data_IF_653218308438
#
_entry.id   IF_653218308438
#
_cell.length_a   1.000
_cell.length_b   1.000
_cell.length_c   1.000
_cell.angle_alpha   90.00
_cell.angle_beta   90.00
_cell.angle_gamma   90.00
#
_symmetry.space_group_name_H-M   'P 1'
#
loop_
_entity.id
_entity.type
_entity.pdbx_description
1 polymer ?
#
# COMPACT_ATOMS: atom_id res chain seq x y z
N UNK A 1 34.99 43.60 21.51
CA UNK A 1 34.47 42.60 22.16
C UNK A 1 33.30 42.99 21.63
N UNK A 2 32.39 42.41 21.57
CA UNK A 2 30.49 42.96 21.30
C UNK A 2 29.87 41.98 22.59
N UNK A 3 29.56 42.38 24.25
CA UNK A 3 29.06 41.23 24.82
C UNK A 3 27.64 42.19 25.09
N UNK A 4 26.49 41.85 24.35
CA UNK A 4 25.33 42.17 25.51
C UNK A 4 24.67 40.82 25.31
N UNK A 5 24.43 40.99 27.00
CA UNK A 5 23.56 39.93 27.35
C UNK A 5 22.24 40.15 26.97
N UNK A 6 21.59 39.02 26.45
CA UNK A 6 20.10 39.00 26.09
C UNK A 6 19.62 38.46 27.78
N UNK A 7 19.05 39.60 27.73
CA UNK A 7 18.61 39.47 29.45
C UNK A 7 17.38 38.88 29.65
N UNK A 8 17.83 36.90 30.09
CA UNK A 8 16.84 36.34 31.17
C UNK A 8 15.92 34.91 30.51
N UNK A 9 16.37 33.66 31.20
CA UNK A 9 17.05 33.10 31.53
C UNK A 9 17.79 31.92 30.13
N UNK A 10 18.88 31.91 30.02
CA UNK A 10 19.47 31.41 28.77
C UNK A 10 19.80 30.50 29.86
N UNK A 11 19.71 29.18 29.49
CA UNK A 11 20.86 27.72 29.88
C UNK A 11 22.10 28.04 29.46
N UNK A 12 23.18 27.93 29.75
CA UNK A 12 24.44 28.46 29.92
C UNK A 12 25.10 28.22 28.45
N UNK A 13 24.89 29.38 27.17
CA UNK A 13 25.06 29.51 26.06
C UNK A 13 25.49 31.08 26.09
N UNK A 14 27.20 31.09 25.92
CA UNK A 14 28.04 32.11 25.85
C UNK A 14 28.03 32.49 24.10
N UNK A 15 26.93 33.08 24.07
CA UNK A 15 26.90 33.55 22.31
C UNK A 15 26.62 33.07 21.52
N UNK A 16 25.53 32.17 20.61
CA UNK A 16 25.23 31.28 20.12
C UNK A 16 24.26 30.39 20.08
N UNK A 17 23.40 30.38 19.68
CA UNK A 17 22.60 29.32 20.10
C UNK A 17 23.04 28.03 19.17
N UNK A 18 23.20 26.79 19.43
CA UNK A 18 23.25 25.94 18.53
C UNK A 18 22.27 25.60 18.14
N UNK A 19 21.98 25.49 16.55
CA UNK A 19 20.93 24.88 15.98
C UNK A 19 21.33 23.24 15.47
N UNK A 20 19.82 22.79 15.31
CA UNK A 20 20.13 21.57 15.14
C UNK A 20 20.36 21.03 13.91
N UNK A 21 21.43 20.29 13.50
CA UNK A 21 21.38 19.66 11.74
C UNK A 21 20.25 19.04 11.35
N UNK A 22 19.55 20.23 10.63
CA UNK A 22 17.97 19.91 9.89
C UNK A 22 17.74 19.08 8.73
N UNK A 23 19.53 18.34 8.77
CA UNK A 23 19.28 17.30 7.27
C UNK A 23 19.80 18.58 5.80
N UNK A 24 20.13 17.71 4.81
CA UNK A 24 20.43 18.49 3.58
C UNK A 24 20.03 19.61 2.72
N UNK A 25 19.97 21.00 3.15
CA UNK A 25 19.44 21.80 2.75
C UNK A 25 17.86 22.60 3.10
N UNK A 26 17.66 22.01 4.56
CA UNK A 26 17.34 22.71 5.58
C UNK A 26 17.27 23.45 6.55
N UNK A 27 17.19 24.67 6.78
CA UNK A 27 17.62 25.83 7.56
C UNK A 27 16.68 25.60 8.99
N UNK A 28 17.63 25.81 10.38
CA UNK A 28 16.79 25.32 11.14
C UNK A 28 15.84 26.53 11.50
N UNK A 29 14.58 26.50 12.24
CA UNK A 29 14.12 27.35 12.52
C UNK A 29 15.23 28.53 14.27
N UNK A 30 15.49 29.51 14.03
CA UNK A 30 15.80 29.99 15.22
C UNK A 30 15.20 30.17 16.62
N UNK A 31 15.59 29.86 17.54
CA UNK A 31 15.07 30.40 18.96
C UNK A 31 14.16 31.42 18.68
N UNK A 32 12.99 31.22 18.92
CA UNK A 32 12.15 32.11 19.40
C UNK A 32 11.95 33.18 20.69
N UNK A 33 12.23 34.23 20.93
CA UNK A 33 12.21 35.45 22.04
C UNK A 33 10.76 36.42 21.82
N UNK A 34 10.04 36.56 23.18
CA UNK A 34 9.51 37.67 23.06
C UNK A 34 9.73 38.43 23.91
N UNK A 35 8.99 39.91 23.74
CA UNK A 35 9.09 41.20 24.43
C UNK A 35 7.73 42.03 24.18
N UNK A 36 6.74 42.46 25.21
CA UNK A 36 6.05 43.13 25.24
C UNK A 36 5.85 44.73 25.88
N UNK A 37 4.78 45.62 25.13
CA UNK A 37 4.58 46.52 26.10
C UNK A 37 3.49 47.03 26.68
N UNK A 38 3.05 47.91 27.47
CA UNK A 38 1.97 47.97 27.49
C UNK A 38 1.18 49.05 27.09
N UNK A 39 1.91 49.80 26.10
CA UNK A 39 1.49 50.92 25.37
C UNK A 39 2.58 51.07 24.28
N UNK A 40 1.89 51.43 23.04
CA UNK A 40 3.30 52.07 21.88
C UNK A 40 4.12 53.04 22.12
N UNK A 41 4.02 53.69 23.55
CA UNK A 41 5.43 54.41 24.12
C UNK A 41 5.70 53.43 25.25
N UNK A 42 5.57 52.74 25.72
CA UNK A 42 5.82 52.08 27.32
C UNK A 42 7.26 51.66 26.98
N UNK A 43 7.79 51.50 28.09
CA UNK A 43 9.23 50.35 28.34
C UNK A 43 8.52 49.45 27.90
N UNK A 44 9.75 48.65 27.01
CA UNK A 44 9.94 47.00 26.50
C UNK A 44 9.80 46.43 27.82
N UNK A 45 9.07 45.15 28.18
CA UNK A 45 9.48 44.40 28.92
C UNK A 45 10.94 43.33 28.72
N UNK A 46 11.50 42.92 30.18
CA UNK A 46 12.97 42.06 29.34
C UNK A 46 12.56 40.73 28.29
N UNK A 47 13.26 40.24 27.40
CA UNK A 47 12.96 39.50 26.35
C UNK A 47 12.83 38.10 27.67
N UNK A 48 12.08 37.52 26.64
CA UNK A 48 11.04 36.48 27.35
C UNK A 48 11.55 34.81 26.45
N UNK A 49 12.41 34.01 26.43
CA UNK A 49 12.93 32.79 26.01
C UNK A 49 11.36 32.06 25.77
N UNK A 50 11.09 31.84 24.66
CA UNK A 50 9.59 30.78 24.10
C UNK A 50 9.97 29.42 23.74
N UNK A 51 11.06 29.49 22.81
CA UNK A 51 11.27 27.91 22.42
C UNK A 51 12.72 27.89 22.07
N UNK A 52 13.37 26.85 21.86
CA UNK A 52 14.55 27.12 21.11
C UNK A 52 14.93 26.88 19.69
N UNK A 53 15.96 26.23 19.09
CA UNK A 53 15.91 26.05 17.91
C UNK A 53 15.58 24.92 17.83
N UNK A 54 14.47 24.63 16.53
CA UNK A 54 13.78 23.12 16.25
C UNK A 54 13.77 23.15 14.79
N UNK A 55 13.86 22.22 13.91
CA UNK A 55 13.86 21.65 12.58
C UNK A 55 12.40 21.82 12.24
N UNK A 56 12.23 22.85 10.57
CA UNK A 56 11.09 22.98 10.60
C UNK A 56 9.79 21.36 10.13
N UNK A 57 10.35 20.74 9.88
CA UNK A 57 10.22 19.30 9.60
C UNK A 57 9.13 18.81 11.16
N UNK A 58 9.86 18.98 11.97
CA UNK A 58 9.40 18.36 13.27
C UNK A 58 7.70 19.32 13.92
N UNK A 59 7.81 20.11 13.18
CA UNK A 59 6.64 20.90 13.03
C UNK A 59 4.79 20.22 12.12
N UNK A 60 5.61 19.77 11.64
CA UNK A 60 4.92 18.85 10.40
C UNK A 60 3.87 18.02 11.37
N UNK A 61 2.65 18.63 10.68
CA UNK A 61 1.37 17.77 11.36
C UNK A 61 1.38 16.42 10.39
N UNK A 62 0.97 15.59 11.23
CA UNK A 62 0.99 13.94 10.95
C UNK A 62 0.59 13.67 8.77
N UNK A 63 0.92 12.61 8.37
CA UNK A 63 0.59 12.80 7.50
C UNK A 63 -0.92 12.12 7.77
N UNK A 64 -2.32 12.43 7.03
CA UNK A 64 -3.49 11.77 7.42
C UNK A 64 -3.98 10.71 6.94
N UNK A 65 -4.82 10.19 6.78
CA UNK A 65 -5.36 9.03 6.52
C UNK A 65 -5.96 9.35 4.89
N UNK A 66 -6.68 10.79 4.85
CA UNK A 66 -6.92 11.27 3.89
C UNK A 66 -6.00 11.87 2.75
N UNK A 67 -4.51 12.21 3.11
CA UNK A 67 -3.28 12.43 1.93
C UNK A 67 -3.05 11.14 1.79
N UNK A 68 -2.70 10.00 2.40
CA UNK A 68 -2.70 8.46 2.81
C UNK A 68 -3.65 8.29 1.01
N UNK A 69 -4.90 8.32 1.59
CA UNK A 69 -6.08 7.66 0.29
C UNK A 69 -5.54 8.58 -1.00
N UNK A 70 -4.88 9.95 -0.82
CA UNK A 70 -4.78 10.44 -1.89
C UNK A 70 -3.54 10.10 -3.13
N UNK A 71 -2.61 9.60 -2.29
CA UNK A 71 -1.59 8.96 -3.33
C UNK A 71 -1.64 7.90 -4.22
N UNK A 72 -0.99 8.35 -5.20
CA UNK A 72 -1.31 7.69 -6.31
C UNK A 72 -0.76 6.05 -6.70
N UNK A 73 -0.71 5.55 -5.26
CA UNK A 73 -0.50 3.94 -5.02
C UNK A 73 -1.13 3.04 -6.92
N UNK A 74 0.12 2.60 -7.01
CA UNK A 74 0.05 1.83 -8.24
C UNK A 74 -0.54 0.65 -7.51
N UNK A 75 -2.10 -0.03 -8.66
CA UNK A 75 -2.92 -1.50 -8.23
C UNK A 75 -1.67 -2.07 -8.05
N UNK A 76 -2.41 -2.97 -7.34
CA UNK A 76 -1.40 -4.55 -6.91
C UNK A 76 -1.87 -5.41 -8.14
N UNK A 77 -0.77 -5.78 -8.59
CA UNK A 77 -0.35 -6.87 -9.78
C UNK A 77 -1.13 -8.31 -9.33
N UNK A 78 -1.85 -8.64 -10.01
CA UNK A 78 -2.23 -9.99 -9.73
C UNK A 78 -2.08 -11.41 -10.60
N UNK A 79 -2.50 -12.20 -10.60
CA UNK A 79 -2.32 -13.66 -11.66
C UNK A 79 -3.13 -14.71 -11.12
N UNK A 80 -4.04 -15.05 -12.57
CA UNK A 80 -4.92 -16.44 -12.24
C UNK A 80 -5.19 -16.90 -13.24
N UNK A 81 -4.78 -18.31 -12.36
CA UNK A 81 -4.62 -19.46 -12.76
C UNK A 81 -6.01 -20.41 -13.23
N UNK A 82 -6.36 -20.88 -14.23
CA UNK A 82 -5.50 -20.92 -15.56
C UNK A 82 -5.79 -19.09 -16.38
N UNK A 83 -4.58 -19.04 -17.06
CA UNK A 83 -4.61 -17.76 -17.92
C UNK A 83 -5.08 -17.73 -19.03
N UNK A 84 -6.01 -18.66 -19.40
CA UNK A 84 -6.94 -19.18 -20.48
C UNK A 84 -7.79 -18.05 -20.80
N UNK A 85 -8.49 -17.50 -20.10
CA UNK A 85 -9.38 -16.76 -20.30
C UNK A 85 -10.71 -17.24 -20.17
N UNK A 86 -10.92 -18.87 -19.94
CA UNK A 86 -11.64 -19.66 -19.73
C UNK A 86 -11.80 -20.58 -18.67
N UNK A 87 -12.63 -20.92 -17.93
CA UNK A 87 -12.85 -22.23 -17.00
C UNK A 87 -14.33 -23.21 -17.32
N UNK A 88 -14.06 -24.59 -16.63
CA UNK A 88 -14.97 -25.64 -16.61
C UNK A 88 -15.75 -24.66 -15.60
N UNK A 89 -17.15 -25.26 -15.34
CA UNK A 89 -17.59 -24.91 -14.60
C UNK A 89 -17.65 -26.25 -13.07
N UNK A 90 -17.59 -25.61 -11.76
CA UNK A 90 -17.11 -26.88 -11.28
C UNK A 90 -15.41 -26.95 -10.99
N UNK A 91 -14.99 -25.78 -11.74
CA UNK A 91 -13.41 -26.15 -11.63
C UNK A 91 -12.87 -24.79 -11.49
N UNK A 92 -12.14 -24.87 -10.09
CA UNK A 92 -11.46 -23.54 -9.75
C UNK A 92 -10.56 -22.59 -10.27
N UNK A 93 -10.51 -21.26 -10.48
CA UNK A 93 -9.22 -20.59 -10.84
C UNK A 93 -8.30 -20.60 -9.38
N UNK A 94 -6.95 -20.37 -9.73
CA UNK A 94 -6.69 -19.90 -8.40
C UNK A 94 -6.42 -18.33 -8.72
N UNK A 95 -6.34 -17.63 -7.50
CA UNK A 95 -5.50 -16.24 -7.73
C UNK A 95 -4.68 -15.99 -7.20
N UNK A 96 -3.28 -15.00 -7.04
CA UNK A 96 -2.57 -14.33 -6.58
C UNK A 96 -1.89 -12.78 -6.74
N UNK A 97 -1.79 -12.19 -5.58
CA UNK A 97 -1.02 -10.79 -5.76
C UNK A 97 0.33 -10.59 -5.45
N UNK A 98 0.72 -9.75 -5.81
CA UNK A 98 1.91 -9.04 -5.80
C UNK A 98 1.92 -8.63 -4.93
N UNK A 99 2.76 -9.12 -3.65
CA UNK A 99 3.28 -8.39 -2.30
C UNK A 99 4.20 -7.28 -2.27
N UNK A 100 4.89 -7.19 -3.00
CA UNK A 100 5.71 -6.16 -3.13
C UNK A 100 5.59 -4.38 -2.34
N UNK A 101 6.07 -4.36 -1.16
CA UNK A 101 6.06 -2.66 -1.35
C UNK A 101 6.05 -2.08 -1.90
N UNK A 102 5.43 -0.85 -2.20
CA UNK A 102 5.56 0.99 -2.80
C UNK A 102 6.56 1.80 -1.95
N UNK A 103 7.17 2.34 -2.94
CA UNK A 103 7.75 3.49 -2.22
C UNK A 103 7.70 4.46 -3.09
N UNK A 104 7.10 5.54 -2.70
CA UNK A 104 7.07 7.29 -3.51
C UNK A 104 6.89 7.96 -2.76
N UNK A 105 7.87 9.28 -3.75
CA UNK A 105 7.84 10.70 -3.00
C UNK A 105 6.83 11.40 -3.25
N UNK A 106 6.51 11.92 -2.17
CA UNK A 106 5.46 12.80 -2.15
C UNK A 106 5.82 13.97 -1.31
N UNK A 107 5.34 15.39 -0.88
CA UNK A 107 4.90 16.37 -0.29
C UNK A 107 4.18 16.80 0.59
N UNK A 108 4.74 16.83 2.08
CA UNK A 108 3.47 17.22 3.14
C UNK A 108 3.69 18.72 3.33
N UNK A 109 2.77 19.79 3.01
CA UNK A 109 2.95 21.41 3.09
C UNK A 109 4.12 22.11 2.93
N UNK A 110 4.72 21.46 1.56
CA UNK A 110 5.73 21.59 0.31
C UNK A 110 7.36 20.77 1.36
N UNK A 111 7.18 19.97 2.41
CA UNK A 111 8.10 18.82 2.52
C UNK A 111 8.41 17.60 1.66
N UNK A 112 9.35 17.48 1.29
CA UNK A 112 9.19 16.39 0.67
C UNK A 112 9.76 14.84 1.76
N UNK A 113 8.85 14.14 1.35
CA UNK A 113 8.43 12.70 2.25
C UNK A 113 8.63 11.26 1.46
N UNK A 114 8.90 11.06 1.82
CA UNK A 114 9.12 9.24 1.37
C UNK A 114 7.94 8.36 2.08
N UNK A 115 7.19 7.76 1.25
CA UNK A 115 6.49 6.87 1.95
C UNK A 115 6.38 5.13 1.62
N UNK A 116 6.37 4.44 2.38
CA UNK A 116 6.72 3.41 2.04
C UNK A 116 4.88 2.56 2.90
N UNK A 117 4.41 2.18 1.82
CA UNK A 117 3.27 1.77 1.75
C UNK A 117 3.34 0.16 1.57
N UNK A 118 3.06 -0.83 2.61
CA UNK A 118 2.86 -2.28 2.66
C UNK A 118 1.49 -2.87 2.22
N UNK A 119 1.15 -3.35 1.55
CA UNK A 119 0.00 -4.81 1.52
C UNK A 119 -0.43 -4.77 2.41
N UNK A 120 -1.79 -4.75 3.18
CA UNK A 120 -2.02 -5.43 4.61
C UNK A 120 -3.08 -6.28 4.27
N UNK A 121 -4.34 -6.74 3.43
CA UNK A 121 -5.21 -7.27 3.63
C UNK A 121 -5.08 -7.36 1.44
N UNK A 122 -5.99 -8.60 0.97
CA UNK A 122 -6.57 -8.29 -0.19
C UNK A 122 -7.91 -8.83 -0.26
N UNK A 123 -8.57 -8.66 -0.63
CA UNK A 123 -10.13 -8.57 -0.59
C UNK A 123 -10.68 -9.14 -2.05
N UNK A 124 -11.31 -10.37 -3.03
CA UNK A 124 -11.36 -10.74 -3.87
C UNK A 124 -12.79 -10.53 -4.07
N UNK A 125 -13.43 -10.38 -5.12
CA UNK A 125 -14.67 -10.38 -5.38
C UNK A 125 -14.84 -11.04 -7.30
N UNK A 126 -15.19 -12.35 -6.95
CA UNK A 126 -15.40 -13.13 -7.96
C UNK A 126 -16.49 -13.34 -9.51
N UNK A 127 -17.43 -11.46 -8.98
CA UNK A 127 -18.14 -11.06 -9.65
C UNK A 127 -19.26 -12.43 -9.91
N UNK A 128 -19.49 -13.39 -9.04
CA UNK A 128 -20.88 -14.01 -8.94
C UNK A 128 -21.55 -13.97 -8.09
N UNK A 129 -21.59 -13.19 -7.56
CA UNK A 129 -22.50 -12.57 -6.39
C UNK A 129 -22.06 -13.13 -4.92
N UNK A 130 -21.07 -13.96 -4.91
CA UNK A 130 -20.68 -14.70 -3.53
C UNK A 130 -20.11 -14.04 -3.11
N UNK A 131 -19.96 -13.93 -1.52
CA UNK A 131 -19.11 -13.46 -1.03
C UNK A 131 -17.52 -13.38 -0.99
N UNK A 132 -16.74 -12.16 -0.94
CA UNK A 132 -15.39 -11.91 -1.40
C UNK A 132 -15.01 -12.48 -0.46
N UNK A 133 -13.74 -12.95 -1.10
CA UNK A 133 -12.46 -13.92 0.25
C UNK A 133 -12.08 -12.82 0.46
N UNK A 134 -11.78 -12.72 1.57
CA UNK A 134 -10.69 -12.14 2.38
C UNK A 134 -9.33 -12.59 2.62
N UNK A 135 -8.21 -12.41 2.45
CA UNK A 135 -6.76 -12.92 2.87
C UNK A 135 -5.92 -11.88 3.45
N UNK A 136 -5.20 -12.69 4.31
CA UNK A 136 -3.91 -11.56 4.63
C UNK A 136 -2.38 -11.56 4.22
N UNK A 137 -2.69 -12.95 3.08
CA UNK A 137 -1.19 -13.57 2.09
C UNK A 137 -1.89 -13.36 0.91
N UNK A 138 -0.74 -13.03 -0.25
CA UNK A 138 -1.23 -13.07 -1.35
C UNK A 138 -1.25 -13.98 -2.29
N UNK A 139 -1.27 -15.15 -1.65
CA UNK A 139 -1.86 -16.50 -2.39
C UNK A 139 -0.23 -17.13 -2.75
N UNK A 140 -0.70 -18.65 -3.00
CA UNK A 140 0.32 -19.66 -3.45
C UNK A 140 -0.28 -19.47 -5.06
N UNK A 141 0.83 -19.58 -6.14
CA UNK A 141 0.36 -20.19 -7.59
C UNK A 141 0.59 -21.77 -7.32
N UNK A 142 -0.30 -22.25 -8.54
CA UNK A 142 0.13 -23.59 -8.71
C UNK A 142 1.29 -23.92 -10.08
N UNK A 143 1.69 -24.96 -9.94
CA UNK A 143 2.28 -25.52 -9.16
C UNK A 143 3.30 -24.79 -8.01
N UNK A 144 3.38 -25.14 -7.15
CA UNK A 144 4.32 -24.30 -6.06
C UNK A 144 5.60 -23.89 -6.25
N UNK A 145 6.26 -25.36 -7.06
CA UNK A 145 7.84 -25.35 -7.12
C UNK A 145 8.18 -25.43 -8.14
N UNK A 146 7.47 -24.70 -9.74
CA UNK A 146 7.81 -25.16 -11.06
C UNK A 146 7.83 -26.45 -11.64
N UNK A 147 7.23 -27.36 -10.49
CA UNK A 147 6.89 -28.88 -10.90
C UNK A 147 5.53 -29.26 -11.54
N UNK A 148 5.64 -30.50 -12.16
CA UNK A 148 4.56 -30.77 -12.46
C UNK A 148 3.55 -30.98 -11.92
N UNK A 149 2.16 -30.98 -12.49
CA UNK A 149 0.80 -31.21 -10.89
C UNK A 149 0.78 -32.38 -10.17
N UNK A 150 1.14 -32.31 -8.94
CA UNK A 150 1.15 -34.10 -8.18
C UNK A 150 0.24 -34.74 -9.17
N UNK A 151 0.36 -36.30 -9.23
CA UNK A 151 -0.55 -36.79 -9.93
C UNK A 151 -1.21 -37.71 -8.84
N UNK A 152 -1.23 -37.27 -7.54
CA UNK A 152 -1.93 -37.73 -6.25
C UNK A 152 -3.21 -37.45 -6.69
N UNK A 153 -4.36 -38.49 -6.32
CA UNK A 153 -5.68 -37.73 -6.48
C UNK A 153 -5.86 -37.47 -4.84
N UNK A 154 -6.11 -36.30 -5.05
CA UNK A 154 -6.88 -35.70 -3.68
C UNK A 154 -6.34 -34.17 -2.69
N UNK A 155 -4.83 -34.01 -3.49
CA UNK A 155 -4.56 -32.70 -3.19
C UNK A 155 -4.29 -31.91 -4.17
N UNK A 156 -5.39 -31.08 -4.05
CA UNK A 156 -6.16 -30.27 -4.93
C UNK A 156 -5.66 -29.03 -5.41
N UNK A 157 -4.98 -28.14 -4.29
CA UNK A 157 -4.16 -27.12 -3.94
C UNK A 157 -3.44 -26.93 -2.96
N UNK A 158 -2.13 -26.34 -3.37
CA UNK A 158 -1.33 -26.39 -2.55
C UNK A 158 -1.77 -25.59 -1.44
N UNK A 159 -1.32 -25.45 -0.20
CA UNK A 159 -1.13 -25.09 1.09
C UNK A 159 -0.98 -23.46 0.88
N UNK A 160 -2.08 -22.34 1.05
CA UNK A 160 -1.89 -20.95 0.70
C UNK A 160 -2.11 -20.81 -0.60
N UNK A 161 -2.84 -21.46 -1.85
CA UNK A 161 -3.61 -21.13 -2.66
C UNK A 161 -4.71 -20.87 -2.34
N UNK A 162 -5.28 -19.81 -3.29
CA UNK A 162 -6.74 -18.97 -3.11
C UNK A 162 -7.49 -19.56 -4.06
N UNK A 163 -8.76 -21.01 -4.18
CA UNK A 163 -8.93 -21.22 -5.06
C UNK A 163 -10.84 -20.64 -4.93
N UNK A 164 -10.92 -20.68 -6.39
CA UNK A 164 -12.86 -20.31 -6.46
C UNK A 164 -13.68 -20.91 -7.42
N UNK A 165 -14.11 -21.87 -6.95
CA UNK A 165 -15.12 -22.67 -8.60
C UNK A 165 -16.43 -21.90 -8.86
N UNK A 166 -17.02 -21.48 -10.50
CA UNK A 166 -17.80 -20.93 -10.34
C UNK A 166 -18.87 -22.17 -10.67
N UNK A 167 -19.86 -21.92 -9.87
CA UNK A 167 -21.12 -23.34 -10.44
C UNK A 167 -22.05 -23.47 -11.76
N UNK A 168 -22.15 -21.93 -12.04
CA UNK A 168 -23.19 -21.65 -13.63
C UNK A 168 -21.80 -21.22 -14.17
N UNK A 169 -22.26 -21.65 -15.80
CA UNK A 169 -21.67 -21.02 -16.96
C UNK A 169 -22.29 -19.73 -17.13
N UNK A 170 -20.91 -18.70 -17.12
CA UNK A 170 -21.56 -17.20 -17.97
C UNK A 170 -19.72 -15.85 -17.63
N UNK A 171 -20.45 -15.54 -17.66
CA UNK A 171 -19.14 -14.13 -17.84
C UNK A 171 -19.07 -13.40 -16.57
N UNK A 172 -17.53 -13.77 -16.06
CA UNK A 172 -17.89 -13.17 -14.77
C UNK A 172 -16.37 -12.09 -14.62
N UNK A 173 -16.39 -10.90 -13.84
CA UNK A 173 -15.28 -10.35 -13.94
C UNK A 173 -14.97 -10.23 -12.50
N UNK A 174 -13.77 -10.09 -12.24
CA UNK A 174 -12.61 -10.59 -11.28
C UNK A 174 -12.31 -9.20 -11.10
N UNK A 175 -12.09 -8.73 -9.35
CA UNK A 175 -12.01 -7.41 -8.59
C UNK A 175 -10.79 -7.92 -7.82
N UNK A 176 -9.53 -7.69 -7.31
CA UNK A 176 -9.21 -7.59 -6.05
C UNK A 176 -8.76 -6.00 -5.84
N UNK A 177 -9.30 -5.89 -4.23
CA UNK A 177 -9.39 -4.92 -3.21
C UNK A 177 -8.03 -5.21 -2.46
N UNK A 178 -7.13 -4.66 -2.40
CA UNK A 178 -5.87 -4.05 -1.78
C UNK A 178 -5.75 -3.05 -0.74
N UNK A 179 -5.87 -3.60 0.57
CA UNK A 179 -5.45 -2.36 1.91
C UNK A 179 -4.17 -2.60 1.88
N UNK A 180 -3.63 -1.31 1.88
CA UNK A 180 -2.25 -0.78 2.67
C UNK A 180 -2.46 0.21 3.74
N UNK A 181 -0.83 -0.34 4.08
CA UNK A 181 -0.62 0.56 5.78
C UNK A 181 0.98 0.99 4.80
N UNK A 182 1.28 1.98 6.01
CA UNK A 182 2.69 2.60 5.60
C UNK A 182 3.33 3.32 6.64
N UNK A 183 4.59 3.72 6.56
CA UNK A 183 5.28 4.67 7.30
C UNK A 183 5.65 5.93 6.38
N UNK A 184 5.81 6.88 6.83
CA UNK A 184 6.25 8.09 5.78
C UNK A 184 7.33 8.41 6.65
N UNK A 185 8.73 9.01 6.00
CA UNK A 185 9.76 9.48 6.19
C UNK A 185 9.79 10.85 5.82
N UNK A 186 10.06 12.09 6.75
CA UNK A 186 10.16 13.34 5.71
C UNK A 186 11.84 13.61 5.64
N UNK A 187 11.96 14.22 4.68
CA UNK A 187 13.63 14.44 4.18
C UNK A 187 14.32 15.15 4.98
N UNK A 188 15.03 14.43 5.73
CA UNK A 188 16.11 15.52 6.41
C UNK A 188 16.43 15.04 7.63
N UNK A 189 14.73 13.83 8.07
CA UNK A 189 14.87 13.54 9.45
C UNK A 189 15.33 11.83 9.14
N UNK A 190 15.63 10.94 9.78
CA UNK A 190 16.32 9.58 9.89
C UNK A 190 15.22 8.65 10.55
N UNK A 191 14.03 9.19 11.14
CA UNK A 191 13.06 8.18 11.75
C UNK A 191 11.54 8.35 10.84
N UNK A 192 11.57 7.06 10.62
CA UNK A 192 10.15 6.40 10.05
C UNK A 192 8.75 6.86 10.80
N UNK A 193 7.84 7.94 10.60
CA UNK A 193 7.01 8.07 11.29
C UNK A 193 5.41 7.16 10.44
N UNK A 194 4.60 6.38 11.95
CA UNK A 194 3.31 5.65 10.97
C UNK A 194 2.41 6.66 10.55
N UNK A 195 2.16 6.03 9.27
CA UNK A 195 0.83 6.61 8.65
C UNK A 195 -0.58 6.35 9.75
N UNK A 196 -1.43 7.02 10.18
CA UNK A 196 -2.60 6.67 10.60
C UNK A 196 -3.67 6.29 9.63
N UNK A 197 -4.47 5.26 9.90
CA UNK A 197 -5.06 4.65 8.51
C UNK A 197 -4.82 3.83 7.22
N UNK A 198 -5.70 3.59 6.56
CA UNK A 198 -5.31 2.56 5.36
C UNK A 198 -5.60 3.92 3.99
N UNK A 199 -4.84 2.68 2.64
CA UNK A 199 -5.20 3.58 1.48
C UNK A 199 -5.55 2.22 1.03
N UNK A 200 -6.63 2.22 -0.41
CA UNK A 200 -6.97 1.16 -1.17
C UNK A 200 -6.43 0.98 -2.79
N UNK A 201 -6.44 0.07 -3.15
CA UNK A 201 -6.14 0.06 -4.28
C UNK A 201 -6.96 -0.98 -5.36
N UNK A 202 -7.71 -0.80 -6.87
CA UNK A 202 -8.42 -1.52 -7.26
C UNK A 202 -8.04 -1.94 -8.27
N UNK A 203 -7.99 -4.06 -8.90
CA UNK A 203 -7.27 -4.09 -9.67
C UNK A 203 -8.28 -5.16 -10.68
N UNK A 204 -9.11 -4.78 -11.27
CA UNK A 204 -10.18 -5.22 -12.30
C UNK A 204 -9.46 -5.99 -13.27
N UNK A 205 -10.17 -7.16 -13.79
CA UNK A 205 -9.73 -8.32 -14.76
C UNK A 205 -10.28 -7.92 -16.02
N UNK A 206 -9.76 -8.41 -17.17
CA UNK A 206 -10.47 -8.85 -17.88
C UNK A 206 -11.54 -10.04 -17.73
N UNK A 207 -12.95 -10.15 -18.51
CA UNK A 207 -13.90 -11.18 -18.06
C UNK A 207 -13.80 -12.21 -18.34
N UNK A 208 -13.59 -13.26 -17.52
CA UNK A 208 -13.75 -14.63 -16.99
C UNK A 208 -14.66 -15.13 -17.80
N UNK A 209 -14.89 -16.49 -18.78
CA UNK A 209 -16.08 -17.04 -19.43
C UNK A 209 -16.18 -18.54 -18.58
N UNK A 210 -16.93 -18.40 -17.84
CA UNK A 210 -17.41 -20.53 -16.91
C UNK A 210 -18.05 -20.67 -18.65
N UNK A 211 -17.66 -22.06 -18.64
CA UNK A 211 -18.49 -23.01 -19.57
C UNK A 211 -18.88 -24.63 -19.18
N UNK A 212 -19.95 -24.95 -19.57
CA UNK A 212 -20.25 -26.03 -19.45
C UNK A 212 -19.46 -27.39 -20.48
N UNK A 213 -18.86 -28.26 -20.31
CA UNK A 213 -18.46 -29.26 -21.11
C UNK A 213 -19.50 -30.23 -20.77
N UNK A 214 -20.13 -31.21 -21.75
CA UNK A 214 -20.62 -32.38 -21.92
C UNK A 214 -19.78 -33.30 -22.54
N UNK A 215 -19.60 -34.48 -21.98
CA UNK A 215 -19.42 -35.72 -22.20
C UNK A 215 -19.66 -36.93 -22.76
N UNK A 216 -19.89 -37.51 -24.10
CA UNK A 216 -20.42 -38.14 -24.43
C UNK A 216 -19.66 -39.43 -24.78
N UNK A 217 -20.27 -40.45 -24.38
CA UNK A 217 -19.82 -41.86 -24.44
C UNK A 217 -19.91 -42.12 -26.12
N UNK A 218 -19.15 -42.83 -26.59
CA UNK A 218 -18.97 -42.58 -28.46
C UNK A 218 -18.38 -44.53 -28.80
N UNK A 219 -18.92 -45.12 -29.45
CA UNK A 219 -18.76 -46.23 -29.85
C UNK A 219 -17.17 -46.50 -30.68
N UNK A 220 -17.23 -45.40 -31.38
CA UNK A 220 -15.55 -45.54 -32.63
C UNK A 220 -14.69 -43.99 -32.47
N UNK A 221 -13.85 -43.82 -32.64
CA UNK A 221 -12.84 -42.79 -32.68
C UNK A 221 -13.45 -41.79 -34.07
N UNK A 222 -13.21 -40.59 -34.18
CA UNK A 222 -13.08 -39.62 -35.49
C UNK A 222 -13.05 -40.10 -36.49
N UNK A 223 -11.92 -41.26 -36.74
CA UNK A 223 -10.60 -41.74 -37.54
C UNK A 223 -11.62 -43.08 -38.26
N UNK A 224 -12.35 -43.81 -37.56
CA UNK A 224 -12.98 -44.57 -37.63
C UNK A 224 -14.62 -44.38 -38.39
N UNK A 225 -15.19 -43.55 -37.66
CA UNK A 225 -16.55 -43.07 -37.86
C UNK A 225 -16.44 -41.26 -37.94
N UNK A 226 -15.94 -40.97 -38.83
CA UNK A 226 -15.59 -39.38 -39.04
C UNK A 226 -16.99 -38.67 -39.07
N UNK A 227 -18.38 -39.13 -39.49
CA UNK A 227 -19.86 -38.68 -38.51
C UNK A 227 -20.20 -38.86 -37.72
N UNK A 228 -19.51 -39.53 -36.48
CA UNK A 228 -19.84 -39.84 -34.99
C UNK A 228 -19.79 -38.39 -34.42
N UNK A 229 -20.73 -38.81 -33.30
CA UNK A 229 -20.76 -37.07 -32.32
C UNK A 229 -19.58 -36.77 -31.68
N UNK A 230 -19.02 -35.65 -32.16
CA UNK A 230 -18.19 -35.28 -31.30
C UNK A 230 -16.81 -34.99 -32.18
N UNK A 231 -16.89 -35.85 -33.93
CA UNK A 231 -16.18 -35.61 -35.10
C UNK A 231 -17.41 -34.30 -35.93
#
# INVERSE_FOLDING_TARGET
MLTTQLNGPCPPAQGAAVLPDCGPGINALEPLWTRTRPTPLGAWTPWTFITGASCPQDLLPPLTTADFQRLPLTPTATTIQPGTGYVLVNYGIIVTADPTPLDLTTTLLGYPVTVHAVPATYTWDFGDHTPPLNTTDPGVPYPTDGTRPPTTHGSIYPVGSHAHPYPAPGTYTLTLTTTWTGTYQIAGDTTPHPITGIATTTTTHPPLTVVERRTHLIADTCNTNPHGPGC
#
